data_IF_289939334412
#
_entry.id   IF_289939334412
#
_cell.length_a   1.000
_cell.length_b   1.000
_cell.length_c   1.000
_cell.angle_alpha   90.00
_cell.angle_beta   90.00
_cell.angle_gamma   90.00
#
_symmetry.space_group_name_H-M   'P 1'
#
loop_
_entity.id
_entity.type
_entity.pdbx_description
1 polymer ?
#
# COMPACT_ATOMS: atom_id res chain seq x y z
N UNK A 1 4.15 -11.31 -0.22
CA UNK A 1 4.59 -10.11 -0.60
C UNK A 1 4.14 -9.70 -1.52
N UNK A 2 4.59 -8.87 -2.60
CA UNK A 2 3.92 -7.89 -4.25
C UNK A 2 4.31 -9.38 -4.92
N UNK A 3 5.53 -9.65 -4.75
CA UNK A 3 6.36 -11.11 -6.08
C UNK A 3 5.36 -12.04 -5.88
N UNK A 4 5.37 -12.59 -4.68
CA UNK A 4 4.33 -14.09 -4.65
C UNK A 4 2.87 -13.72 -4.74
N UNK A 5 2.50 -12.39 -4.80
CA UNK A 5 0.95 -12.12 -4.53
C UNK A 5 0.64 -11.86 -5.91
N UNK A 6 1.30 -11.21 -6.97
CA UNK A 6 1.06 -10.73 -8.34
C UNK A 6 1.06 -11.56 -8.91
N UNK A 7 1.71 -13.16 -8.93
CA UNK A 7 1.05 -14.12 -10.15
C UNK A 7 -0.33 -14.76 -9.75
N UNK A 8 -0.75 -14.91 -8.43
CA UNK A 8 -2.40 -15.05 -7.75
C UNK A 8 -3.29 -14.48 -8.16
N UNK A 9 -2.74 -12.78 -8.39
CA UNK A 9 -3.68 -11.86 -8.85
C UNK A 9 -4.00 -12.30 -10.30
N UNK A 10 -2.82 -12.20 -11.07
CA UNK A 10 -3.00 -12.36 -12.51
C UNK A 10 -4.01 -13.91 -12.69
N UNK A 11 -3.44 -15.37 -12.23
CA UNK A 11 -4.95 -15.90 -12.75
C UNK A 11 -6.26 -15.88 -11.97
N UNK A 12 -6.10 -15.37 -10.77
CA UNK A 12 -8.27 -14.76 -10.52
C UNK A 12 -8.41 -13.65 -11.43
N UNK A 13 -7.45 -13.29 -12.22
CA UNK A 13 -8.29 -12.01 -13.20
C UNK A 13 -8.37 -12.90 -14.76
N UNK A 14 -7.58 -14.20 -15.02
CA UNK A 14 -7.87 -14.96 -15.87
C UNK A 14 -8.88 -15.54 -15.69
N UNK A 15 -8.98 -16.13 -14.67
CA UNK A 15 -9.79 -17.02 -14.54
C UNK A 15 -11.60 -16.19 -14.42
N UNK A 16 -11.80 -15.10 -14.10
CA UNK A 16 -13.29 -14.38 -14.00
C UNK A 16 -13.24 -13.75 -15.28
N UNK A 17 -12.44 -14.32 -16.46
CA UNK A 17 -12.15 -13.37 -17.45
C UNK A 17 -12.67 -11.35 -17.79
N UNK A 18 -12.11 -10.96 -16.67
CA UNK A 18 -12.75 -10.02 -16.87
C UNK A 18 -13.90 -9.26 -16.32
N UNK A 19 -15.22 -10.13 -16.57
CA UNK A 19 -16.43 -10.24 -15.21
C UNK A 19 -16.34 -9.74 -13.89
N UNK A 20 -15.40 -9.98 -12.88
CA UNK A 20 -15.63 -9.99 -11.72
C UNK A 20 -14.03 -8.87 -11.74
N UNK A 21 -14.06 -7.40 -10.90
CA UNK A 21 -13.48 -7.01 -10.50
C UNK A 21 -12.38 -7.29 -9.47
N UNK A 22 -11.07 -7.79 -9.92
CA UNK A 22 -9.85 -8.24 -8.40
C UNK A 22 -9.44 -7.28 -8.12
N UNK A 23 -9.05 -7.82 -6.78
CA UNK A 23 -8.08 -6.89 -5.59
C UNK A 23 -7.15 -7.35 -5.44
N UNK A 24 -6.06 -6.48 -5.57
CA UNK A 24 -4.36 -7.15 -4.87
C UNK A 24 -4.08 -6.13 -3.69
N UNK A 25 -3.83 -7.09 -2.61
CA UNK A 25 -3.13 -6.09 -1.90
C UNK A 25 -2.10 -6.95 -0.88
N UNK A 26 -1.05 -6.96 -1.23
CA UNK A 26 0.38 -7.66 -0.59
C UNK A 26 0.83 -6.93 0.41
N UNK A 27 1.60 -7.35 1.71
CA UNK A 27 2.45 -7.13 2.62
C UNK A 27 3.40 -6.04 2.27
N UNK A 28 3.56 -5.13 3.21
CA UNK A 28 4.96 -4.39 3.07
C UNK A 28 6.06 -4.86 3.18
N UNK A 29 6.04 -6.20 3.52
CA UNK A 29 7.51 -6.54 4.13
C UNK A 29 7.99 -7.19 2.80
N UNK A 30 9.64 -7.97 2.37
CA UNK A 30 9.82 -8.30 1.65
C UNK A 30 10.11 -10.28 2.02
N UNK A 31 8.87 -10.56 1.73
CA UNK A 31 8.67 -12.24 1.56
C UNK A 31 9.64 -12.87 0.24
N UNK A 32 9.61 -14.25 0.55
CA UNK A 32 10.25 -14.92 -0.53
C UNK A 32 9.27 -16.39 -0.57
N UNK A 33 9.83 -17.19 -1.38
CA UNK A 33 9.08 -18.28 -1.76
C UNK A 33 8.85 -19.49 -0.57
N UNK A 34 10.36 -19.27 0.42
CA UNK A 34 10.51 -20.28 1.19
C UNK A 34 9.96 -19.73 2.84
N UNK A 35 9.38 -17.93 2.64
CA UNK A 35 9.13 -17.47 3.71
C UNK A 35 7.94 -16.46 3.57
N UNK A 36 6.99 -17.15 2.27
CA UNK A 36 6.23 -16.76 2.18
C UNK A 36 4.59 -15.55 3.07
N UNK A 37 4.34 -16.64 4.58
CA UNK A 37 3.89 -16.43 5.13
C UNK A 37 4.84 -15.44 6.57
N UNK A 38 4.92 -14.58 6.21
CA UNK A 38 5.34 -13.01 7.08
C UNK A 38 5.21 -13.34 8.91
N UNK A 39 3.73 -14.23 9.32
CA UNK A 39 2.94 -14.07 10.76
C UNK A 39 4.01 -15.38 11.19
N UNK A 40 4.48 -16.32 10.75
CA UNK A 40 5.68 -17.48 11.18
C UNK A 40 6.81 -17.24 11.05
N UNK A 41 7.08 -16.01 10.68
CA UNK A 41 8.73 -15.05 11.39
C UNK A 41 8.80 -15.28 12.17
N UNK A 42 10.41 -16.09 12.91
CA UNK A 42 10.77 -15.16 14.36
C UNK A 42 10.79 -14.00 14.95
N UNK A 43 10.44 -12.73 13.50
CA UNK A 43 10.08 -11.35 13.75
C UNK A 43 8.98 -11.01 14.05
N UNK A 44 8.46 -11.99 14.22
CA UNK A 44 6.68 -11.23 14.07
C UNK A 44 6.41 -11.06 15.47
N UNK A 45 5.97 -9.76 16.11
CA UNK A 45 5.09 -8.73 15.33
C UNK A 45 6.19 -7.43 15.51
N UNK A 46 7.03 -8.05 15.97
CA UNK A 46 7.98 -6.13 16.72
C UNK A 46 9.08 -6.65 15.59
N UNK A 47 9.85 -6.86 15.14
CA UNK A 47 11.21 -7.35 14.13
C UNK A 47 10.81 -7.20 12.98
N UNK A 48 9.90 -6.76 12.49
CA UNK A 48 9.58 -6.69 10.66
C UNK A 48 10.07 -5.13 9.98
N UNK A 49 10.37 -4.51 10.99
CA UNK A 49 11.26 -3.02 10.45
C UNK A 49 12.07 -3.07 9.31
N UNK A 50 12.98 -4.50 9.72
CA UNK A 50 14.16 -4.29 9.07
C UNK A 50 13.49 -5.17 7.51
N UNK A 51 12.55 -6.10 7.22
CA UNK A 51 11.67 -6.28 6.17
C UNK A 51 11.18 -5.73 5.82
N UNK A 52 10.62 -4.55 5.50
CA UNK A 52 9.75 -3.18 5.23
C UNK A 52 10.18 -2.87 3.70
N UNK A 53 9.59 -3.06 3.18
CA UNK A 53 9.99 -2.91 1.82
C UNK A 53 10.13 -1.41 1.38
N UNK A 54 10.63 -1.26 0.22
CA UNK A 54 10.80 0.61 0.30
C UNK A 54 9.65 0.75 -0.65
N UNK A 55 9.30 2.19 -0.86
CA UNK A 55 8.18 2.86 -1.48
C UNK A 55 8.43 2.64 -3.33
N UNK A 56 9.41 2.20 -3.12
CA UNK A 56 9.62 1.99 -5.03
C UNK A 56 9.02 0.43 -5.36
N UNK A 57 9.07 -0.74 -4.34
CA UNK A 57 8.97 -1.71 -4.67
C UNK A 57 7.57 -2.23 -4.65
N UNK A 58 6.60 -1.23 -3.66
CA UNK A 58 5.36 -0.85 -4.17
C UNK A 58 4.46 -0.45 -4.93
N UNK A 59 5.74 0.84 -5.62
CA UNK A 59 5.02 1.34 -6.94
C UNK A 59 5.25 0.30 -7.88
N UNK A 60 6.36 -0.38 -8.18
CA UNK A 60 6.55 -0.76 -9.57
C UNK A 60 5.41 -2.27 -9.43
N UNK A 61 5.36 -2.50 -8.17
CA UNK A 61 4.15 -3.70 -7.86
C UNK A 61 2.94 -3.04 -8.50
N UNK A 62 2.42 -2.05 -8.37
CA UNK A 62 1.16 -1.34 -8.87
C UNK A 62 1.33 -0.86 -10.04
N UNK A 63 2.07 -0.68 -10.86
CA UNK A 63 2.31 -0.61 -12.10
C UNK A 63 2.17 -2.03 -13.01
N UNK A 64 2.95 -3.28 -12.34
CA UNK A 64 2.26 -4.50 -12.86
C UNK A 64 1.44 -4.94 -12.71
N UNK A 65 0.69 -4.68 -11.71
CA UNK A 65 -0.71 -4.71 -10.96
C UNK A 65 -1.76 -4.43 -12.15
N UNK A 66 -1.65 -3.38 -12.48
CA UNK A 66 -2.33 -2.75 -13.13
C UNK A 66 -2.61 -3.17 -14.66
N UNK A 67 -1.37 -3.32 -15.05
CA UNK A 67 -0.92 -3.87 -16.61
C UNK A 67 -1.43 -5.02 -16.62
N UNK A 68 -1.73 -6.02 -15.44
CA UNK A 68 -1.93 -7.45 -15.25
C UNK A 68 -3.63 -7.17 -15.11
N UNK A 69 -4.19 -5.74 -15.59
CA UNK A 69 -5.88 -5.97 -15.21
C UNK A 69 -6.30 -5.97 -13.79
N UNK A 70 -5.80 -5.79 -13.05
CA UNK A 70 -6.34 -5.59 -11.31
C UNK A 70 -6.82 -4.24 -11.32
N UNK A 71 -7.75 -4.32 -11.03
CA UNK A 71 -9.08 -2.75 -10.48
C UNK A 71 -8.81 -2.41 -9.28
N UNK A 72 -8.42 -3.47 -8.37
CA UNK A 72 -8.31 -2.70 -6.77
C UNK A 72 -7.05 -3.24 -6.22
N UNK A 73 -6.08 -1.81 -6.38
CA UNK A 73 -4.87 -2.30 -6.25
C UNK A 73 -4.25 -1.15 -4.55
N UNK A 74 -4.57 -2.07 -3.76
CA UNK A 74 -3.55 -1.45 -2.86
C UNK A 74 -2.33 -2.19 -2.00
N UNK A 75 -2.70 -2.17 -0.44
CA UNK A 75 -1.17 -2.55 0.21
C UNK A 75 -2.07 -3.37 1.46
N UNK A 76 -1.51 -4.49 2.54
CA UNK A 76 -1.93 -4.83 3.95
C UNK A 76 -0.81 -4.31 4.70
N UNK A 77 -0.08 -5.43 6.04
CA UNK A 77 0.47 -5.23 7.06
C UNK A 77 1.84 -4.62 6.31
N UNK A 78 2.10 -3.66 6.93
CA UNK A 78 3.64 -3.15 6.67
C UNK A 78 3.55 -2.20 5.92
N UNK A 79 2.78 -1.98 4.98
CA UNK A 79 2.59 -0.39 4.43
C UNK A 79 2.05 0.87 5.27
N UNK A 80 2.15 1.99 4.97
CA UNK A 80 2.37 3.04 5.09
C UNK A 80 2.17 4.25 4.31
N UNK A 81 1.55 5.12 4.31
CA UNK A 81 1.29 6.28 3.81
C UNK A 81 1.88 6.83 2.39
N UNK A 82 3.59 6.45 2.83
CA UNK A 82 4.69 6.60 2.13
C UNK A 82 4.24 5.67 0.48
N UNK A 83 3.94 4.73 0.56
CA UNK A 83 4.04 3.01 -0.04
C UNK A 83 3.13 3.57 -0.94
N UNK A 84 1.76 3.59 -0.43
CA UNK A 84 0.34 4.07 -1.47
C UNK A 84 0.25 4.92 -1.90
N UNK A 85 1.12 6.58 -1.45
CA UNK A 85 1.61 7.64 -2.75
C UNK A 85 2.09 7.02 -3.38
N UNK A 86 3.74 6.47 -3.46
CA UNK A 86 4.25 5.74 -4.20
C UNK A 86 3.37 4.94 -5.43
N UNK A 87 2.91 4.02 -5.35
CA UNK A 87 1.89 3.28 -5.68
C UNK A 87 1.24 4.61 -6.74
N UNK A 88 0.82 5.53 -5.85
CA UNK A 88 -0.81 6.08 -6.90
C UNK A 88 0.14 6.94 -7.48
N UNK A 89 1.87 7.55 -7.75
CA UNK A 89 1.91 8.27 -8.54
C UNK A 89 2.08 7.36 -9.61
N UNK A 90 2.84 6.24 -9.43
CA UNK A 90 3.45 5.22 -10.45
C UNK A 90 2.16 5.22 -11.42
N UNK A 91 1.16 4.58 -10.60
CA UNK A 91 -0.14 4.44 -11.80
C UNK A 91 -0.83 6.15 -12.39
N UNK A 92 -0.13 7.14 -12.49
CA UNK A 92 -0.94 8.08 -12.91
C UNK A 92 -1.89 8.58 -12.21
N UNK A 93 -2.24 8.32 -10.82
CA UNK A 93 -3.77 8.82 -10.02
C UNK A 93 -2.65 10.40 -10.12
N UNK A 94 -1.54 10.73 -9.69
CA UNK A 94 -1.25 12.38 -9.22
C UNK A 94 -0.61 12.72 -10.02
N UNK A 95 -0.20 13.82 -11.11
CA UNK A 95 -1.16 15.63 -10.33
C UNK A 95 -1.89 16.39 -11.55
N UNK A 96 -1.97 17.30 -11.03
CA UNK A 96 -1.62 19.00 -11.43
C UNK A 96 -0.74 19.62 -10.81
N UNK A 97 -0.87 19.92 -9.58
CA UNK A 97 -0.21 20.57 -8.52
C UNK A 97 -0.03 20.11 -7.12
N UNK A 98 -0.92 18.87 -7.20
CA UNK A 98 -0.54 16.89 -6.26
C UNK A 98 -1.81 17.84 -5.10
N UNK A 99 -2.64 18.49 -5.33
CA UNK A 99 -4.15 18.86 -4.73
C UNK A 99 -4.17 19.06 -3.39
N UNK A 100 -4.80 20.38 -3.33
CA UNK A 100 -4.53 20.84 -2.39
C UNK A 100 -5.22 20.35 -1.16
N UNK A 101 -4.51 20.70 0.50
CA UNK A 101 -5.10 20.69 1.71
C UNK A 101 -6.35 21.03 1.87
N UNK A 102 -7.81 20.16 1.34
CA UNK A 102 -9.07 20.76 1.98
C UNK A 102 -9.98 20.70 3.84
N UNK A 103 -8.76 21.43 4.00
CA UNK A 103 -8.77 21.89 5.54
C UNK A 103 -9.35 23.42 5.19
N UNK A 104 -10.47 23.32 5.95
CA UNK A 104 -10.90 24.83 5.93
C UNK A 104 -10.15 25.84 7.04
N UNK A 105 -9.26 25.15 7.87
CA UNK A 105 -8.45 26.01 8.39
C UNK A 105 -7.16 26.73 7.50
N UNK A 106 -7.13 26.54 6.55
CA UNK A 106 -6.18 27.80 5.79
C UNK A 106 -4.59 27.54 6.05
N UNK A 107 -4.32 26.13 7.09
CA UNK A 107 -2.67 26.17 7.69
C UNK A 107 -2.90 24.76 7.72
N UNK A 108 -1.49 24.32 7.80
CA UNK A 108 -0.80 23.04 8.06
C UNK A 108 -1.03 22.41 9.37
N UNK A 109 -1.84 21.82 10.22
CA UNK A 109 -2.17 21.09 11.62
C UNK A 109 -2.08 19.82 11.75
N UNK A 110 -1.42 19.01 12.67
CA UNK A 110 -1.78 17.84 12.76
C UNK A 110 -3.36 17.45 13.68
N UNK A 111 -4.20 16.12 13.43
CA UNK A 111 -4.93 15.88 13.60
C UNK A 111 -5.98 16.26 14.77
N UNK A 112 -4.48 16.17 15.98
CA UNK A 112 -4.51 17.00 17.52
C UNK A 112 -5.06 18.00 17.34
N UNK A 113 -4.54 18.94 16.76
CA UNK A 113 -4.89 20.78 16.10
C UNK A 113 -6.13 20.85 15.71
N UNK A 114 -6.53 20.15 14.57
CA UNK A 114 -7.91 19.74 14.03
C UNK A 114 -8.95 19.98 15.16
N UNK A 115 -8.86 18.90 15.44
CA UNK A 115 -10.04 18.87 16.50
C UNK A 115 -9.63 19.70 18.02
N UNK A 116 -8.74 20.83 17.73
CA UNK A 116 -9.29 21.83 19.07
C UNK A 116 -9.11 20.53 20.53
N UNK A 117 -7.84 19.92 20.83
CA UNK A 117 -7.24 18.91 21.55
C UNK A 117 -6.56 19.69 22.64
N UNK A 118 -7.66 20.07 23.81
CA UNK A 118 -6.11 21.09 24.74
C UNK A 118 -5.37 20.33 25.81
N UNK A 119 -5.88 18.77 25.59
CA UNK A 119 -4.94 18.27 26.66
C UNK A 119 -3.72 17.10 25.97
N UNK A 120 -2.57 17.43 26.39
CA UNK A 120 -1.61 16.50 26.46
C UNK A 120 -2.02 15.56 27.44
N UNK A 121 -2.01 14.35 27.02
CA UNK A 121 -2.22 13.12 28.33
C UNK A 121 -0.47 13.56 28.36
N UNK A 122 0.18 13.69 29.67
CA UNK A 122 1.00 13.54 30.58
C UNK A 122 1.90 11.53 30.89
#
# INVERSE_FOLDING_TARGET
>A
GPAQQLPIAVEMVEAVAGNVPVASQPVGYATTDDAADFTSWPEFPYGLTAKTLARGDLAAFAADARDAGVRYIGSCCGSVAEHVRAMAKMIGKLPAEEREWKSPTGQAMSAYEYYAHTETEV
#
